data_IF_200767472718
#
_entry.id   IF_200767472718
#
_cell.length_a   1.000
_cell.length_b   1.000
_cell.length_c   1.000
_cell.angle_alpha   90.00
_cell.angle_beta   90.00
_cell.angle_gamma   90.00
#
_symmetry.space_group_name_H-M   'P 1'
#
loop_
_entity.id
_entity.type
_entity.pdbx_description
1 polymer ?
#
# COMPACT_ATOMS: atom_id res chain seq x y z
N UNK A 1 -36.06 11.70 -5.17
CA UNK A 1 -34.67 10.62 -6.31
C UNK A 1 -33.34 11.48 -5.86
N UNK A 2 -32.51 10.57 -5.77
CA UNK A 2 -30.68 10.99 -6.10
C UNK A 2 -30.52 10.67 -7.16
N UNK A 3 -30.02 11.81 -8.21
CA UNK A 3 -29.98 11.41 -9.83
C UNK A 3 -28.23 12.19 -9.73
N UNK A 4 -27.68 11.55 -10.54
CA UNK A 4 -26.35 11.75 -10.94
C UNK A 4 -25.80 11.37 -11.98
N UNK A 5 -24.91 11.93 -13.07
CA UNK A 5 -24.47 12.10 -14.27
C UNK A 5 -23.13 11.61 -14.35
N UNK A 6 -22.40 10.43 -14.56
CA UNK A 6 -21.04 9.68 -14.26
C UNK A 6 -20.71 9.42 -15.96
N UNK A 7 -19.76 9.69 -16.16
CA UNK A 7 -19.20 9.72 -17.58
C UNK A 7 -17.70 9.07 -17.22
N UNK A 8 -17.73 7.96 -17.97
CA UNK A 8 -15.99 6.82 -17.60
C UNK A 8 -15.42 7.73 -19.21
N UNK A 9 -14.00 8.78 -18.01
CA UNK A 9 -13.15 8.62 -18.86
C UNK A 9 -12.12 7.89 -19.80
N UNK A 10 -11.94 7.72 -21.06
CA UNK A 10 -10.63 6.92 -21.84
C UNK A 10 -9.33 7.50 -21.72
N UNK A 11 -9.43 7.86 -20.89
CA UNK A 11 -8.01 8.76 -20.76
C UNK A 11 -7.39 8.45 -19.16
N UNK A 12 -5.67 8.36 -19.36
CA UNK A 12 -5.25 9.11 -17.99
C UNK A 12 -4.63 10.04 -18.02
N UNK A 13 -5.47 11.00 -17.22
CA UNK A 13 -5.00 12.17 -16.64
C UNK A 13 -3.77 12.36 -16.25
N UNK A 14 -2.85 13.59 -17.13
CA UNK A 14 -1.39 13.65 -16.35
C UNK A 14 -1.40 14.80 -16.16
N UNK A 15 -1.65 15.77 -15.06
CA UNK A 15 -1.70 16.88 -14.82
C UNK A 15 -0.05 17.54 -14.76
N UNK A 16 -0.15 18.52 -15.91
CA UNK A 16 1.15 19.33 -15.21
C UNK A 16 1.49 19.86 -14.47
N UNK A 17 0.98 20.50 -13.56
CA UNK A 17 1.19 20.86 -12.38
C UNK A 17 1.36 20.07 -11.02
N UNK A 18 1.09 18.53 -11.91
CA UNK A 18 1.40 17.81 -11.13
C UNK A 18 2.24 16.14 -11.65
N UNK A 19 3.42 16.04 -12.71
CA UNK A 19 4.13 15.66 -13.14
C UNK A 19 4.56 13.92 -12.78
N UNK A 20 4.06 14.20 -11.53
CA UNK A 20 4.33 12.69 -10.37
C UNK A 20 3.14 12.29 -10.27
N UNK A 21 1.91 12.34 -10.99
CA UNK A 21 0.81 12.55 -10.77
C UNK A 21 0.20 11.42 -12.10
N UNK A 22 -0.61 9.85 -12.14
CA UNK A 22 -1.47 9.37 -13.67
C UNK A 22 -2.58 8.90 -12.75
N UNK A 23 -3.39 9.73 -13.46
CA UNK A 23 -4.71 9.50 -12.76
C UNK A 23 -6.06 8.73 -13.66
N UNK A 24 -5.92 7.98 -12.82
CA UNK A 24 -6.62 6.94 -13.94
C UNK A 24 -8.60 6.57 -12.88
N UNK A 25 -9.45 7.73 -13.27
CA UNK A 25 -10.76 7.58 -12.50
C UNK A 25 -11.82 6.72 -13.24
N UNK A 26 -12.21 6.41 -12.76
CA UNK A 26 -13.59 5.10 -13.03
C UNK A 26 -14.60 5.96 -13.31
N UNK A 27 -14.94 7.28 -12.88
CA UNK A 27 -15.22 8.60 -14.08
C UNK A 27 -15.58 9.30 -13.20
N UNK A 28 -16.31 10.78 -13.91
CA UNK A 28 -16.16 12.09 -14.21
C UNK A 28 -17.49 12.33 -13.69
N UNK A 29 -17.81 13.09 -12.64
CA UNK A 29 -19.29 13.24 -12.20
C UNK A 29 -19.90 14.56 -12.56
N UNK A 30 -20.61 14.44 -13.75
CA UNK A 30 -20.69 15.91 -14.31
C UNK A 30 -22.21 16.57 -13.33
N UNK A 31 -22.97 15.48 -12.83
CA UNK A 31 -23.91 16.02 -12.07
C UNK A 31 -24.02 15.60 -10.81
N UNK A 32 -24.16 15.91 -9.46
CA UNK A 32 -24.50 15.52 -8.68
C UNK A 32 -25.39 16.61 -7.88
N UNK A 33 -26.61 16.48 -7.32
CA UNK A 33 -27.40 16.98 -6.88
C UNK A 33 -27.19 17.52 -5.16
N UNK A 34 -25.98 17.09 -4.67
CA UNK A 34 -25.58 17.67 -3.21
C UNK A 34 -24.65 18.53 -4.03
N UNK A 35 -23.80 18.08 -4.83
CA UNK A 35 -23.13 19.60 -5.51
C UNK A 35 -23.12 19.81 -6.98
N UNK A 36 -24.76 20.74 -7.61
CA UNK A 36 -25.40 20.49 -8.50
C UNK A 36 -24.41 21.21 -9.58
N UNK A 37 -23.48 22.45 -8.76
CA UNK A 37 -22.69 23.35 -9.90
C UNK A 37 -21.40 22.73 -9.72
N UNK A 38 -20.88 21.52 -9.55
CA UNK A 38 -19.38 21.43 -9.91
C UNK A 38 -19.70 20.05 -10.05
N UNK A 39 -18.24 19.51 -10.86
CA UNK A 39 -17.51 18.83 -11.13
C UNK A 39 -16.59 17.45 -10.36
N UNK A 40 -17.00 16.33 -9.93
CA UNK A 40 -16.53 15.72 -9.04
C UNK A 40 -15.62 14.14 -9.56
N UNK A 41 -15.67 13.53 -8.71
CA UNK A 41 -14.87 12.23 -9.22
C UNK A 41 -15.60 11.00 -8.79
N UNK A 42 -15.73 9.87 -9.74
CA UNK A 42 -16.63 8.38 -9.04
C UNK A 42 -15.36 7.93 -9.08
N UNK A 43 -15.07 7.19 -7.86
CA UNK A 43 -14.43 5.51 -7.81
C UNK A 43 -15.07 4.87 -6.95
N UNK A 44 -14.97 3.26 -7.86
CA UNK A 44 -15.79 2.25 -7.49
C UNK A 44 -14.75 1.14 -7.17
N UNK A 45 -14.58 0.59 -5.93
CA UNK A 45 -14.05 -0.64 -5.73
C UNK A 45 -15.11 -1.85 -5.11
N UNK A 46 -14.23 -3.26 -5.34
CA UNK A 46 -15.15 -4.34 -4.55
C UNK A 46 -14.16 -4.43 -3.66
N UNK A 47 -14.88 -4.89 -2.52
CA UNK A 47 -14.34 -4.67 -1.07
C UNK A 47 -14.80 -5.89 0.07
N UNK A 48 -13.79 -7.36 0.34
CA UNK A 48 -14.09 -7.97 1.09
C UNK A 48 -14.58 -7.06 2.41
N UNK A 49 -15.77 -7.76 2.82
CA UNK A 49 -16.48 -7.58 4.24
C UNK A 49 -15.41 -7.54 5.48
N UNK A 50 -14.61 -8.44 5.22
CA UNK A 50 -13.53 -8.34 6.53
C UNK A 50 -12.37 -7.25 6.50
N UNK A 51 -12.33 -7.03 5.29
CA UNK A 51 -10.67 -5.58 5.03
C UNK A 51 -11.85 -4.78 5.60
N UNK A 52 -13.39 -4.45 4.92
CA UNK A 52 -13.65 -3.52 5.36
C UNK A 52 -14.16 -3.18 6.92
N UNK A 53 -14.42 -4.22 7.78
CA UNK A 53 -14.58 -4.10 9.27
C UNK A 53 -13.30 -3.81 9.87
N UNK A 54 -12.19 -4.22 9.48
CA UNK A 54 -10.72 -3.97 9.82
C UNK A 54 -10.15 -2.37 9.96
N UNK A 55 -10.82 -1.90 9.59
CA UNK A 55 -10.98 0.16 9.56
C UNK A 55 -12.08 0.51 9.37
N UNK A 56 -11.81 1.50 10.63
CA UNK A 56 -12.57 2.55 11.34
C UNK A 56 -13.46 3.37 10.10
N UNK A 57 -14.40 3.39 10.28
CA UNK A 57 -15.32 3.83 9.07
C UNK A 57 -15.32 3.33 7.82
N UNK A 58 -15.08 1.49 7.87
CA UNK A 58 -15.40 1.52 6.53
C UNK A 58 -14.46 1.25 5.01
N UNK A 59 -13.14 2.36 5.33
CA UNK A 59 -12.84 3.04 4.35
C UNK A 59 -11.23 2.40 3.97
N UNK A 60 -10.28 1.44 3.64
CA UNK A 60 -8.88 1.63 3.44
C UNK A 60 -8.52 2.97 3.76
N UNK A 61 -7.36 3.34 4.26
CA UNK A 61 -6.31 4.39 3.84
C UNK A 61 -6.31 4.58 2.63
N UNK A 62 -5.66 3.36 1.98
CA UNK A 62 -5.07 3.54 0.55
C UNK A 62 -6.31 4.08 -0.57
N UNK A 63 -7.47 4.16 0.09
CA UNK A 63 -8.60 4.31 -1.51
C UNK A 63 -8.56 5.93 -0.95
N UNK A 64 -8.60 6.60 0.27
CA UNK A 64 -8.53 7.86 0.54
C UNK A 64 -7.63 8.42 -0.12
N UNK A 65 -5.87 8.27 0.16
CA UNK A 65 -5.12 8.88 -0.35
C UNK A 65 -4.96 8.60 -2.09
N UNK A 66 -6.01 7.59 -2.74
CA UNK A 66 -6.08 7.50 -4.22
C UNK A 66 -7.13 8.51 -4.46
N UNK A 67 -8.23 8.87 -3.52
CA UNK A 67 -8.82 9.82 -4.24
C UNK A 67 -8.20 11.50 -3.99
N UNK A 68 -7.86 11.54 -2.47
CA UNK A 68 -6.74 12.41 -2.55
C UNK A 68 -6.04 13.04 -3.81
N UNK A 69 -5.41 12.18 -4.29
CA UNK A 69 -4.70 12.34 -5.29
C UNK A 69 -5.10 12.71 -6.80
N UNK A 70 -6.69 11.95 -6.75
CA UNK A 70 -7.72 12.33 -8.22
C UNK A 70 -8.11 13.96 -7.61
N UNK A 71 -8.09 14.32 -6.25
CA UNK A 71 -9.03 15.36 -6.12
C UNK A 71 -7.98 16.89 -6.67
N UNK A 72 -6.09 16.60 -5.55
CA UNK A 72 -5.43 17.11 -5.91
C UNK A 72 -5.04 17.65 -7.34
N UNK A 73 -4.40 16.80 -8.50
CA UNK A 73 -4.79 16.35 -9.73
C UNK A 73 -5.01 16.70 -10.40
N UNK A 74 -7.07 16.79 -10.18
CA UNK A 74 -7.36 17.65 -10.85
C UNK A 74 -8.24 18.58 -10.62
N UNK A 75 -8.17 19.36 -9.77
CA UNK A 75 -8.49 20.13 -8.76
C UNK A 75 -10.20 20.50 -8.41
N UNK A 76 -10.13 19.30 -8.63
CA UNK A 76 -12.25 19.15 -8.47
C UNK A 76 -12.25 18.81 -6.50
N UNK A 77 -13.47 19.68 -6.03
CA UNK A 77 -13.48 19.55 -5.03
C UNK A 77 -14.44 18.25 -3.69
N UNK A 78 -14.95 17.29 -4.67
CA UNK A 78 -15.43 16.07 -3.76
C UNK A 78 -15.10 14.73 -4.93
N UNK A 79 -15.21 13.80 -4.44
CA UNK A 79 -15.37 12.16 -4.87
C UNK A 79 -16.86 12.18 -4.51
N UNK A 80 -17.08 10.35 -4.91
CA UNK A 80 -17.93 9.38 -4.60
C UNK A 80 -17.38 8.71 -4.94
N UNK A 81 -17.05 7.75 -3.21
CA UNK A 81 -16.50 6.65 -3.26
C UNK A 81 -17.59 5.29 -3.31
N UNK A 82 -17.43 4.12 -4.42
CA UNK A 82 -18.60 3.83 -4.23
C UNK A 82 -17.82 2.28 -3.96
N UNK A 83 -18.07 1.67 -2.46
CA UNK A 83 -17.46 0.37 -2.00
C UNK A 83 -18.94 -0.82 -1.83
N UNK A 84 -18.34 -1.63 -3.30
CA UNK A 84 -19.17 -3.35 -3.10
C UNK A 84 -18.58 -4.26 -2.30
N UNK A 85 -19.33 -4.32 -0.77
CA UNK A 85 -18.80 -5.30 0.26
C UNK A 85 -19.07 -6.71 -0.76
N UNK A 86 -18.52 -7.78 -0.31
CA UNK A 86 -18.68 -9.07 -0.88
C UNK A 86 -19.58 -9.12 -2.05
N UNK A 87 -19.86 -7.99 -2.95
CA UNK A 87 -20.74 -8.46 -4.04
C UNK A 87 -22.10 -8.12 -3.85
N UNK A 88 -22.49 -7.24 -2.72
CA UNK A 88 -23.87 -7.50 -2.59
C UNK A 88 -24.34 -6.03 -1.97
N UNK A 89 -23.12 -5.58 -1.54
CA UNK A 89 -23.84 -4.33 -0.28
C UNK A 89 -22.82 -3.01 -1.06
N UNK A 90 -23.57 -2.19 -1.41
CA UNK A 90 -23.46 -1.05 -1.74
C UNK A 90 -23.00 -0.17 -1.11
N UNK A 91 -22.00 0.52 -0.66
CA UNK A 91 -21.70 1.88 0.30
C UNK A 91 -21.15 3.29 -0.32
N UNK A 92 -22.06 4.13 -0.54
CA UNK A 92 -20.99 5.21 -1.20
C UNK A 92 -20.97 6.43 0.31
N UNK A 93 -19.67 6.91 -0.50
CA UNK A 93 -19.41 7.87 0.49
C UNK A 93 -18.86 8.89 -0.54
N UNK A 94 -18.82 10.69 0.29
CA UNK A 94 -18.56 11.55 0.02
C UNK A 94 -17.19 11.52 0.43
N UNK A 95 -16.18 12.44 -0.25
CA UNK A 95 -14.87 12.56 0.57
C UNK A 95 -14.60 14.01 -0.10
N UNK A 96 -14.36 15.25 0.65
CA UNK A 96 -14.43 16.54 0.13
C UNK A 96 -13.03 16.87 0.02
N UNK A 97 -12.25 17.80 -0.39
CA UNK A 97 -11.42 18.51 -0.75
C UNK A 97 -11.06 19.19 0.73
N UNK A 98 -12.16 19.98 1.34
CA UNK A 98 -12.19 20.77 2.87
C UNK A 98 -11.66 19.61 3.61
N UNK A 99 -12.23 17.90 4.24
CA UNK A 99 -11.86 17.48 4.66
C UNK A 99 -10.39 17.05 5.82
N UNK A 100 -10.79 16.82 6.97
CA UNK A 100 -9.33 17.22 7.31
C UNK A 100 -8.16 16.32 7.11
N UNK A 101 -8.82 14.55 6.85
CA UNK A 101 -8.10 13.72 6.18
C UNK A 101 -7.40 13.67 5.16
N UNK A 102 -8.34 14.49 3.93
CA UNK A 102 -8.65 14.87 2.67
C UNK A 102 -6.97 15.43 2.72
N UNK A 103 -7.33 17.01 2.94
CA UNK A 103 -5.95 17.77 3.49
C UNK A 103 -5.26 17.04 3.50
N UNK A 104 -4.78 16.67 5.00
CA UNK A 104 -3.46 15.60 4.96
C UNK A 104 -2.98 15.09 4.12
N UNK A 105 -3.72 14.07 3.28
CA UNK A 105 -3.67 13.45 2.63
C UNK A 105 -2.63 14.17 1.16
N UNK A 106 -3.39 15.29 0.77
CA UNK A 106 -3.33 16.11 -0.19
C UNK A 106 -1.56 17.09 0.05
N UNK A 107 -1.39 17.44 1.44
CA UNK A 107 -0.31 17.77 1.67
C UNK A 107 0.68 16.73 1.51
N UNK A 108 0.76 15.41 2.34
CA UNK A 108 1.49 14.35 1.90
C UNK A 108 2.26 14.24 -0.03
N UNK A 109 0.57 14.08 -0.30
CA UNK A 109 1.03 14.25 -1.76
C UNK A 109 2.11 15.00 -2.29
N UNK A 110 1.44 16.20 -1.88
CA UNK A 110 2.77 17.92 -2.31
C UNK A 110 3.83 17.48 -1.61
N UNK A 111 4.29 16.98 -0.42
CA UNK A 111 5.86 17.27 -0.14
C UNK A 111 6.72 15.66 -0.37
N UNK A 112 6.05 14.39 -0.68
CA UNK A 112 6.47 13.06 -0.52
C UNK A 112 6.18 12.93 -2.13
N UNK A 113 5.65 12.93 -2.82
CA UNK A 113 5.72 12.38 -4.57
C UNK A 113 6.50 13.30 -5.30
N UNK A 114 6.64 14.50 -5.04
CA UNK A 114 7.63 15.44 -5.91
C UNK A 114 9.16 14.50 -5.98
N UNK A 115 9.39 14.29 -4.24
CA UNK A 115 10.92 14.00 -3.79
C UNK A 115 10.97 12.61 -4.28
N UNK A 116 9.82 12.05 -4.46
CA UNK A 116 10.21 10.59 -5.05
C UNK A 116 10.33 10.54 -6.42
N UNK A 117 9.47 10.98 -7.13
CA UNK A 117 9.60 10.95 -8.42
C UNK A 117 10.97 12.00 -8.64
N UNK A 118 11.24 12.65 -8.35
CA UNK A 118 13.39 12.83 -8.50
C UNK A 118 13.91 12.11 -8.76
N UNK A 119 13.29 11.41 -7.03
CA UNK A 119 14.79 9.98 -7.20
C UNK A 119 14.34 9.00 -8.13
N UNK A 120 13.23 8.89 -9.07
CA UNK A 120 13.47 8.31 -10.08
C UNK A 120 14.10 8.40 -11.66
N UNK A 121 13.63 9.92 -11.09
CA UNK A 121 15.00 10.69 -12.42
C UNK A 121 16.21 10.58 -12.20
N UNK A 122 16.55 10.68 -10.75
CA UNK A 122 17.90 10.68 -10.64
C UNK A 122 18.95 9.57 -10.92
N UNK A 123 17.69 7.96 -10.70
CA UNK A 123 18.24 7.06 -10.91
C UNK A 123 18.09 6.35 -12.59
N UNK A 124 17.26 6.92 -13.28
CA UNK A 124 16.91 7.30 -14.54
C UNK A 124 17.85 8.00 -15.17
N UNK A 125 18.75 8.88 -14.76
CA UNK A 125 19.70 9.62 -15.31
C UNK A 125 21.08 9.16 -14.89
N UNK A 126 21.26 8.11 -13.51
CA UNK A 126 21.82 7.25 -13.50
C UNK A 126 22.28 5.89 -14.49
N UNK A 127 20.99 5.42 -14.43
CA UNK A 127 20.88 4.43 -15.64
C UNK A 127 21.38 4.88 -17.19
N UNK A 128 21.04 5.80 -17.43
CA UNK A 128 21.87 6.73 -18.64
C UNK A 128 22.48 6.81 -18.88
N UNK A 129 23.34 7.61 -17.88
CA UNK A 129 25.09 7.82 -17.97
C UNK A 129 25.97 7.15 -17.43
N UNK A 130 25.88 5.84 -16.87
CA UNK A 130 26.56 5.03 -16.24
C UNK A 130 27.34 3.83 -16.93
N UNK A 131 28.04 2.97 -17.24
CA UNK A 131 28.42 1.59 -17.32
C UNK A 131 27.73 0.92 -16.58
N UNK A 132 27.25 -0.27 -17.43
CA UNK A 132 26.59 -1.08 -16.36
C UNK A 132 27.05 -1.82 -14.92
N UNK A 133 28.54 -1.49 -15.30
CA UNK A 133 29.29 -2.43 -13.98
C UNK A 133 29.58 -1.06 -12.90
N UNK A 134 28.90 0.42 -12.91
CA UNK A 134 29.16 1.44 -12.31
C UNK A 134 28.03 1.66 -11.84
N UNK A 135 26.72 1.10 -13.12
CA UNK A 135 25.49 1.85 -12.66
C UNK A 135 24.78 1.21 -10.82
N UNK A 136 25.03 0.50 -10.53
CA UNK A 136 24.39 -0.48 -9.43
C UNK A 136 25.30 0.37 -8.33
N UNK A 137 26.45 0.79 -8.22
CA UNK A 137 27.01 1.65 -6.75
C UNK A 137 26.17 3.10 -7.06
N UNK A 138 26.06 3.47 -7.82
CA UNK A 138 25.24 4.72 -8.29
C UNK A 138 24.14 4.65 -7.57
N UNK A 139 23.45 3.77 -8.26
CA UNK A 139 22.04 3.87 -7.38
C UNK A 139 21.77 3.73 -5.94
N UNK A 140 23.04 2.72 -5.24
CA UNK A 140 22.47 2.94 -3.98
C UNK A 140 22.60 3.99 -3.05
N UNK A 141 23.62 4.72 -4.04
CA UNK A 141 23.52 6.44 -3.87
C UNK A 141 22.26 7.02 -3.43
N UNK A 142 21.95 6.90 -4.50
CA UNK A 142 20.71 7.71 -4.83
C UNK A 142 19.08 6.86 -3.94
N UNK A 143 19.46 5.71 -3.66
CA UNK A 143 18.81 5.04 -2.92
C UNK A 143 18.73 5.38 -0.74
N UNK A 144 20.42 5.70 -1.17
CA UNK A 144 20.48 6.32 0.18
C UNK A 144 20.11 7.61 0.47
N UNK A 145 20.16 8.72 -0.33
CA UNK A 145 19.92 10.07 -0.53
C UNK A 145 18.44 10.28 -0.09
N UNK A 146 17.79 9.40 -0.72
CA UNK A 146 16.50 9.23 -0.95
C UNK A 146 15.57 8.30 0.24
N UNK A 147 16.27 7.69 0.87
CA UNK A 147 15.69 7.04 2.42
C UNK A 147 15.08 6.61 2.89
N UNK A 148 14.19 8.68 3.12
CA UNK A 148 13.35 8.78 4.04
C UNK A 148 11.97 8.74 3.11
N UNK A 149 12.13 8.61 1.97
CA UNK A 149 10.88 8.31 0.78
C UNK A 149 11.24 7.07 -0.37
N UNK A 150 12.15 6.32 -0.20
CA UNK A 150 12.21 4.96 -0.74
C UNK A 150 12.53 4.11 0.18
N UNK A 151 11.89 3.01 -0.15
CA UNK A 151 11.92 1.91 0.46
C UNK A 151 12.29 0.65 -0.56
N UNK A 152 13.06 0.35 -0.27
CA UNK A 152 13.76 -1.47 -1.33
C UNK A 152 13.61 -2.05 -0.45
N UNK A 153 12.53 -3.05 -1.08
CA UNK A 153 12.65 -4.37 -0.04
C UNK A 153 13.26 -5.32 -0.54
N UNK A 154 14.16 -5.23 -1.61
CA UNK A 154 15.21 -6.69 -1.86
C UNK A 154 16.19 -5.84 -3.07
N UNK A 155 17.30 -5.80 -2.97
CA UNK A 155 18.49 -5.59 -3.93
C UNK A 155 18.69 -7.01 -5.12
N UNK A 156 19.01 -6.12 -5.99
CA UNK A 156 19.19 -6.75 -7.17
C UNK A 156 20.47 -7.50 -7.25
N UNK A 157 20.55 -9.11 -7.54
CA UNK A 157 21.93 -9.91 -7.45
C UNK A 157 23.16 -8.79 -7.94
N UNK A 158 23.22 -8.20 -8.79
CA UNK A 158 23.76 -6.96 -9.63
C UNK A 158 24.57 -6.09 -8.05
N UNK A 159 23.63 -5.70 -7.73
CA UNK A 159 23.92 -4.44 -6.64
C UNK A 159 24.69 -5.13 -5.41
N UNK A 160 23.83 -6.76 -4.84
CA UNK A 160 24.45 -7.30 -4.16
C UNK A 160 26.00 -7.61 -4.34
N UNK A 161 25.94 -8.39 -5.63
CA UNK A 161 27.68 -8.78 -6.20
C UNK A 161 28.74 -7.37 -6.41
N UNK A 162 28.21 -6.69 -6.06
CA UNK A 162 29.12 -4.89 -6.40
C UNK A 162 29.46 -4.17 -4.93
N UNK A 163 28.34 -4.65 -4.02
CA UNK A 163 28.71 -4.95 -2.73
C UNK A 163 29.36 -5.51 -1.96
N UNK A 164 29.70 -7.06 -2.18
CA UNK A 164 30.09 -7.71 -1.96
C UNK A 164 31.62 -7.94 -3.05
N UNK A 165 31.37 -6.77 -3.85
CA UNK A 165 33.56 -6.94 -4.44
C UNK A 165 33.58 -5.78 -3.79
N UNK A 166 33.11 -4.95 -2.92
CA UNK A 166 34.01 -3.47 -2.31
C UNK A 166 34.54 -4.31 -0.86
N UNK A 167 35.84 -4.42 -0.92
CA UNK A 167 36.47 -5.08 0.41
C UNK A 167 36.30 -4.48 1.81
N UNK A 168 34.44 -5.15 2.57
CA UNK A 168 34.54 -4.73 3.44
C UNK A 168 35.14 -5.78 4.37
N UNK A 169 36.29 -5.08 5.37
CA UNK A 169 36.92 -5.77 6.13
C UNK A 169 36.95 -5.17 7.47
N UNK A 170 36.31 -3.99 7.53
CA UNK A 170 36.24 -3.27 8.72
C UNK A 170 35.06 -3.86 9.77
N UNK A 171 35.27 -4.34 10.79
CA UNK A 171 33.84 -4.54 11.65
C UNK A 171 33.69 -3.09 12.61
N UNK A 172 32.65 -2.66 12.44
CA UNK A 172 32.46 -1.62 13.41
C UNK A 172 32.37 -1.75 14.51
N UNK A 173 32.80 -1.18 15.39
CA UNK A 173 32.68 -1.84 16.84
C UNK A 173 32.10 -0.26 17.84
N UNK A 174 31.20 0.25 18.50
CA UNK A 174 31.11 1.23 19.14
C UNK A 174 29.15 1.02 19.63
N UNK A 175 28.84 1.76 21.11
CA UNK A 175 28.03 1.34 21.63
C UNK A 175 26.70 2.28 20.76
N UNK A 176 27.02 2.75 19.71
CA UNK A 176 26.13 3.59 19.18
C UNK A 176 25.09 2.75 17.91
N UNK A 177 25.87 1.50 18.10
CA UNK A 177 24.98 0.58 16.96
C UNK A 177 24.03 -0.21 17.74
N UNK A 178 24.62 -0.33 19.54
CA UNK A 178 23.67 -1.23 20.17
C UNK A 178 22.12 -1.24 20.53
N UNK A 179 22.06 0.15 20.24
CA UNK A 179 20.25 0.15 19.53
C UNK A 179 19.85 -0.10 18.70
N UNK A 180 20.31 0.11 17.58
CA UNK A 180 19.97 -0.84 15.86
C UNK A 180 20.38 -2.20 16.13
N UNK A 181 21.12 -2.52 16.71
CA UNK A 181 21.21 -4.05 16.85
C UNK A 181 20.07 -4.88 18.23
N UNK A 182 20.01 -4.34 18.77
CA UNK A 182 18.88 -4.54 20.07
C UNK A 182 17.60 -4.22 19.50
N UNK A 183 17.01 -3.24 18.27
CA UNK A 183 16.25 -3.19 17.98
C UNK A 183 15.67 -4.21 17.11
N UNK A 184 17.04 -4.56 16.14
CA UNK A 184 16.63 -6.08 15.64
C UNK A 184 16.35 -6.94 15.76
N UNK A 185 17.21 -7.47 17.08
CA UNK A 185 17.28 -8.70 18.02
C UNK A 185 15.92 -8.81 18.73
N UNK A 186 15.05 -7.68 19.06
CA UNK A 186 13.89 -7.71 19.80
C UNK A 186 12.35 -7.96 18.56
N UNK A 187 12.94 -7.26 17.45
CA UNK A 187 12.21 -7.49 16.04
C UNK A 187 12.07 -8.93 15.89
N UNK A 188 13.23 -9.76 15.67
CA UNK A 188 13.77 -11.22 15.29
C UNK A 188 13.04 -12.00 16.22
N UNK A 189 13.63 -11.71 17.57
CA UNK A 189 12.78 -12.45 18.37
C UNK A 189 11.12 -12.63 18.58
N UNK A 190 10.43 -11.11 18.74
CA UNK A 190 8.93 -10.77 18.32
C UNK A 190 8.38 -11.53 17.12
N UNK A 191 9.22 -11.94 15.71
CA UNK A 191 8.81 -12.39 14.74
C UNK A 191 9.29 -14.04 15.34
N UNK A 192 10.13 -14.40 15.71
CA UNK A 192 9.92 -16.17 16.37
C UNK A 192 8.91 -16.11 16.89
N UNK A 193 8.78 -15.44 18.07
CA UNK A 193 7.27 -15.91 18.68
C UNK A 193 6.05 -16.11 18.42
N UNK A 194 5.98 -14.99 17.33
CA UNK A 194 4.99 -15.36 16.28
C UNK A 194 4.30 -16.47 15.89
N UNK A 195 5.85 -17.03 15.03
CA UNK A 195 5.78 -18.02 14.24
C UNK A 195 5.75 -19.13 15.40
N UNK A 196 6.13 -19.18 16.53
CA UNK A 196 6.06 -20.21 17.39
C UNK A 196 4.65 -20.45 17.75
N UNK A 197 4.08 -19.23 18.21
CA UNK A 197 2.29 -19.15 18.31
C UNK A 197 1.52 -19.63 17.30
N UNK A 198 1.60 -19.55 16.15
CA UNK A 198 0.98 -20.13 14.91
C UNK A 198 1.08 -21.18 14.62
N UNK A 199 2.12 -21.56 14.74
CA UNK A 199 2.41 -23.26 14.87
C UNK A 199 2.14 -23.63 15.91
N UNK A 200 2.12 -23.97 17.16
CA UNK A 200 1.39 -24.16 18.16
C UNK A 200 0.12 -24.04 17.80
N UNK A 201 -0.73 -23.15 17.32
CA UNK A 201 -2.35 -22.89 17.17
C UNK A 201 -2.62 -24.21 16.12
N UNK A 202 -1.84 -23.49 14.94
CA UNK A 202 -2.05 -24.99 14.12
C UNK A 202 -1.96 -25.81 14.67
N UNK A 203 -0.86 -26.70 14.86
CA UNK A 203 -0.96 -27.96 15.53
C UNK A 203 -2.35 -28.38 16.66
N UNK A 204 -2.42 -27.52 17.55
CA UNK A 204 -3.92 -27.72 18.54
C UNK A 204 -5.18 -27.87 17.36
N UNK A 205 -5.25 -27.08 16.14
CA UNK A 205 -6.43 -27.13 15.17
C UNK A 205 -6.42 -28.65 14.52
N UNK A 206 -4.95 -28.76 14.11
CA UNK A 206 -5.04 -30.38 13.08
C UNK A 206 -4.96 -31.52 14.28
N UNK A 207 -4.79 -31.36 15.73
CA UNK A 207 -5.13 -32.61 15.98
C UNK A 207 -6.43 -32.56 16.69
N UNK A 208 -7.44 -31.44 16.95
CA UNK A 208 -9.00 -31.11 17.10
C UNK A 208 -9.45 -32.00 15.62
N UNK A 209 -8.79 -31.58 14.88
CA UNK A 209 -9.32 -31.94 13.14
C UNK A 209 -9.26 -34.02 13.15
N UNK A 210 -7.57 -34.28 13.73
CA UNK A 210 -7.75 -36.07 13.85
C UNK A 210 -8.14 -36.83 14.66
N UNK A 211 -8.56 -36.02 15.99
CA UNK A 211 -8.83 -36.61 17.07
C UNK A 211 -10.94 -36.51 16.83
N UNK A 212 -11.22 -36.08 15.96
CA UNK A 212 -12.74 -35.52 15.38
C UNK A 212 -13.04 -36.33 13.95
N UNK A 213 -11.96 -37.04 13.65
CA UNK A 213 -12.23 -37.60 12.28
C UNK A 213 -13.16 -36.49 11.13
N UNK A 214 -12.30 -35.61 11.73
CA UNK A 214 -13.23 -33.98 10.42
C UNK A 214 -11.95 -33.61 9.60
N UNK A 215 -12.26 -33.12 8.19
CA UNK A 215 -11.32 -32.78 7.24
C UNK A 215 -11.24 -30.94 7.66
N UNK A 216 -12.42 -30.37 8.37
CA UNK A 216 -12.58 -29.33 8.76
C UNK A 216 -13.13 -28.72 9.52
N UNK A 217 -12.58 -27.66 10.21
CA UNK A 217 -13.27 -26.98 11.82
C UNK A 217 -13.51 -25.61 10.96
N UNK A 218 -14.75 -25.69 11.74
CA UNK A 218 -15.98 -23.52 10.99
C UNK A 218 -16.54 -23.52 12.56
N UNK A 219 -15.94 -22.37 12.78
CA UNK A 219 -16.27 -21.09 13.86
C UNK A 219 -17.28 -20.72 13.16
N UNK A 220 -17.47 -19.68 14.06
CA UNK A 220 -18.86 -18.32 13.63
C UNK A 220 -18.00 -17.42 12.95
N UNK A 221 -16.47 -17.11 12.55
CA UNK A 221 -15.84 -16.17 11.76
C UNK A 221 -14.95 -16.53 10.84
N UNK A 222 -13.93 -18.00 11.41
CA UNK A 222 -13.15 -18.82 11.09
C UNK A 222 -13.50 -19.84 10.45
N UNK A 223 -12.53 -20.76 9.36
CA UNK A 223 -12.45 -22.03 9.24
C UNK A 223 -11.19 -22.42 8.86
N UNK A 224 -10.88 -23.44 9.80
CA UNK A 224 -9.47 -24.23 9.39
C UNK A 224 -9.45 -25.60 8.74
N UNK A 225 -8.63 -25.85 7.57
CA UNK A 225 -8.83 -27.21 7.31
C UNK A 225 -7.84 -27.80 7.09
N UNK A 226 -7.57 -29.22 6.83
CA UNK A 226 -6.14 -30.10 6.90
C UNK A 226 -6.40 -31.13 6.03
N UNK A 227 -5.61 -31.32 5.00
CA UNK A 227 -5.74 -32.19 4.17
C UNK A 227 -4.39 -32.38 3.13
N UNK A 228 -3.16 -33.03 3.58
CA UNK A 228 -2.04 -32.73 3.46
C UNK A 228 -1.41 -31.18 3.21
N UNK A 229 -2.22 -30.31 3.90
CA UNK A 229 -2.07 -28.96 3.81
C UNK A 229 -3.05 -28.32 4.71
N UNK A 230 -2.41 -27.43 5.54
CA UNK A 230 -3.09 -26.59 6.10
C UNK A 230 -3.84 -25.73 5.69
N UNK A 231 -4.90 -25.04 5.62
CA UNK A 231 -5.54 -23.89 5.29
C UNK A 231 -6.64 -23.06 5.94
N UNK A 232 -6.37 -21.84 6.63
CA UNK A 232 -7.15 -21.13 7.19
C UNK A 232 -7.85 -19.81 6.53
N UNK A 233 -9.33 -19.83 6.55
CA UNK A 233 -9.74 -18.85 5.68
C UNK A 233 -10.60 -17.98 7.21
N UNK A 234 -10.89 -16.81 7.32
CA UNK A 234 -11.61 -16.23 7.56
C UNK A 234 -13.23 -16.32 6.76
N UNK A 235 -13.91 -16.43 7.69
CA UNK A 235 -15.96 -16.76 7.32
C UNK A 235 -16.75 -15.21 6.29
#
# INVERSE_FOLDING_TARGET
>A
KTFRMIEKPEVTFLPESHPYLALNVDGIISYDHEYPEETGVAEAKKIAGYVMSSYQGGCPPSYIAQVSAYLTGLKLPFARIALLEDGVRLHVRTLEAGMDEIKYMQEKIESVCPRFYQAVLDGKQVLAAAPKEQASSMLLEVIAEYSDILKVGSLSKDALDALAQEKRGAVLKGAEYDAILSAYAEAENSNKKAADKEAKAKNEIIELLIKNNAAAVEGTCYRAAYNKRFTFKNL
#
